data_IF_207153312442
#
_entry.id   IF_207153312442
#
_cell.length_a   1.000
_cell.length_b   1.000
_cell.length_c   1.000
_cell.angle_alpha   90.00
_cell.angle_beta   90.00
_cell.angle_gamma   90.00
#
_symmetry.space_group_name_H-M   'P 1'
#
loop_
_entity.id
_entity.type
_entity.pdbx_description
1 polymer ?
#
# COMPACT_ATOMS: atom_id res chain seq x y z
N UNK A 1 5.50 -27.02 -5.55
CA UNK A 1 5.29 -25.81 -4.89
C UNK A 1 4.64 -26.51 -3.56
N UNK A 2 5.06 -25.68 -2.50
CA UNK A 2 4.30 -25.76 -0.97
C UNK A 2 3.99 -24.71 -0.76
N UNK A 3 2.33 -24.40 0.17
CA UNK A 3 2.15 -22.91 0.73
C UNK A 3 2.81 -23.04 2.12
N UNK A 4 3.65 -22.05 2.59
CA UNK A 4 3.84 -22.12 3.95
C UNK A 4 3.47 -20.48 4.80
N UNK A 5 3.28 -20.73 5.76
CA UNK A 5 2.89 -19.65 6.94
C UNK A 5 3.93 -19.38 7.77
N UNK A 6 4.20 -18.27 7.92
CA UNK A 6 5.46 -17.91 9.63
C UNK A 6 4.82 -18.46 10.50
N UNK A 7 5.44 -18.53 11.24
CA UNK A 7 5.06 -18.95 12.82
C UNK A 7 4.29 -17.95 13.45
N UNK A 8 5.48 -16.67 13.45
CA UNK A 8 5.26 -16.03 14.36
C UNK A 8 4.57 -14.79 13.40
N UNK A 9 3.67 -13.93 14.04
CA UNK A 9 2.79 -12.41 13.43
C UNK A 9 3.59 -12.09 13.59
N UNK A 10 3.36 -10.86 12.42
CA UNK A 10 4.17 -9.80 12.77
C UNK A 10 4.60 -8.98 11.29
N UNK A 11 4.86 -7.85 10.96
CA UNK A 11 5.93 -7.15 9.86
C UNK A 11 6.85 -7.98 9.80
N UNK A 12 7.96 -8.59 10.96
CA UNK A 12 8.87 -8.86 10.79
C UNK A 12 9.11 -10.27 10.59
N UNK A 13 7.95 -10.98 9.75
CA UNK A 13 8.02 -12.04 9.71
C UNK A 13 7.82 -11.79 7.70
N UNK A 14 8.10 -11.06 7.55
CA UNK A 14 7.79 -10.41 5.71
C UNK A 14 8.55 -10.47 5.40
N UNK A 15 9.33 -11.27 3.93
CA UNK A 15 10.72 -11.49 3.59
C UNK A 15 10.74 -11.41 1.70
N UNK A 16 11.36 -10.86 1.92
CA UNK A 16 12.09 -10.59 0.18
C UNK A 16 12.03 -11.45 -0.55
N UNK A 17 12.04 -12.00 -2.38
CA UNK A 17 11.64 -12.86 -3.22
C UNK A 17 13.93 -13.06 -3.05
N UNK A 18 13.49 -15.05 -2.80
CA UNK A 18 14.93 -15.30 -3.15
C UNK A 18 15.66 -15.40 -1.61
N UNK A 19 14.64 -14.64 -0.33
CA UNK A 19 15.55 -14.66 0.43
C UNK A 19 15.73 -16.02 1.71
N UNK A 20 14.73 -16.94 1.48
CA UNK A 20 14.09 -18.16 2.15
C UNK A 20 15.15 -19.53 1.65
N UNK A 21 16.61 -19.58 1.74
CA UNK A 21 17.17 -20.40 1.86
C UNK A 21 17.48 -21.74 2.38
N UNK A 22 17.28 -21.57 3.33
CA UNK A 22 17.88 -22.45 4.28
C UNK A 22 15.83 -23.26 4.69
N UNK A 23 16.36 -24.50 5.54
CA UNK A 23 15.87 -25.90 6.14
C UNK A 23 15.54 -25.70 7.38
N UNK A 24 15.39 -25.31 8.34
CA UNK A 24 15.75 -26.06 10.05
C UNK A 24 15.71 -27.03 10.23
N UNK A 25 15.13 -28.04 9.63
CA UNK A 25 15.66 -29.26 9.82
C UNK A 25 15.29 -30.53 8.47
N UNK A 26 16.28 -30.89 8.21
CA UNK A 26 16.50 -31.50 6.97
C UNK A 26 15.10 -32.13 6.60
N UNK A 27 15.26 -32.10 5.70
CA UNK A 27 13.62 -33.16 4.76
C UNK A 27 14.26 -33.91 3.64
N UNK A 28 13.86 -35.46 3.95
CA UNK A 28 14.44 -36.44 3.03
C UNK A 28 14.06 -36.15 1.75
N UNK A 29 15.38 -35.89 0.65
CA UNK A 29 14.33 -35.50 -0.68
C UNK A 29 14.72 -33.91 -1.11
N UNK A 30 15.10 -33.16 0.22
CA UNK A 30 14.79 -31.68 -0.69
C UNK A 30 16.82 -31.05 -0.53
N UNK A 31 16.54 -30.93 -1.62
CA UNK A 31 18.08 -30.17 -1.48
C UNK A 31 18.39 -28.58 -1.42
N UNK A 32 17.26 -27.95 -1.82
CA UNK A 32 16.86 -26.36 -2.04
C UNK A 32 16.06 -26.18 -1.60
N UNK A 33 15.74 -25.00 -0.92
CA UNK A 33 14.26 -24.13 -0.84
C UNK A 33 14.60 -23.11 -1.36
N UNK A 34 13.67 -21.86 -1.94
CA UNK A 34 13.38 -20.50 -2.12
C UNK A 34 12.29 -20.01 -2.35
N UNK A 35 11.85 -18.99 -1.99
CA UNK A 35 10.51 -18.29 -1.98
C UNK A 35 10.76 -17.43 -3.69
N UNK A 36 10.71 -17.78 -4.76
CA UNK A 36 10.66 -17.16 -6.05
C UNK A 36 9.52 -15.21 -5.81
N UNK A 37 8.51 -15.46 -4.98
CA UNK A 37 8.08 -14.14 -4.63
C UNK A 37 8.53 -13.57 -3.20
N UNK A 38 8.14 -12.79 -2.96
CA UNK A 38 8.50 -11.66 -1.85
C UNK A 38 7.09 -12.04 -0.87
N UNK A 39 7.29 -12.94 0.67
CA UNK A 39 6.51 -12.97 1.63
C UNK A 39 5.88 -12.17 2.23
N UNK A 40 4.86 -11.67 1.84
CA UNK A 40 3.88 -10.60 2.94
C UNK A 40 2.72 -10.90 3.09
N UNK A 41 2.03 -9.98 3.99
CA UNK A 41 0.95 -10.62 4.45
C UNK A 41 0.70 -10.11 6.39
N UNK A 42 2.18 -10.14 6.91
CA UNK A 42 2.55 -9.91 8.16
C UNK A 42 2.04 -8.52 8.46
N UNK A 43 1.30 -8.54 9.79
CA UNK A 43 0.37 -6.79 9.83
C UNK A 43 1.28 -6.83 11.51
N UNK A 44 1.68 -5.44 11.65
CA UNK A 44 2.15 -5.25 13.58
C UNK A 44 0.25 -5.57 14.58
N UNK A 45 0.22 -5.62 15.44
CA UNK A 45 -1.36 -5.08 16.58
C UNK A 45 -1.57 -3.90 15.93
N UNK A 46 -2.64 -3.71 15.87
CA UNK A 46 -3.50 -2.80 15.10
C UNK A 46 -3.65 -1.74 16.73
N UNK A 47 -3.15 -0.46 16.15
CA UNK A 47 -3.35 0.51 17.37
C UNK A 47 -4.68 0.86 17.92
N UNK A 48 -4.63 1.61 19.12
CA UNK A 48 -6.33 1.97 19.26
C UNK A 48 -6.53 3.34 18.54
N UNK A 49 -6.21 4.10 18.26
CA UNK A 49 -6.05 5.06 16.81
C UNK A 49 -6.56 4.36 15.47
N UNK A 50 -5.33 3.69 15.22
CA UNK A 50 -6.03 2.91 14.30
C UNK A 50 -7.41 2.25 14.26
N UNK A 51 -7.62 1.46 14.83
CA UNK A 51 -9.27 1.38 15.26
C UNK A 51 -10.19 1.94 15.57
N UNK A 52 -10.19 2.87 16.13
CA UNK A 52 -11.10 4.34 16.16
C UNK A 52 -11.10 4.36 15.00
N UNK A 53 -9.87 5.17 13.71
CA UNK A 53 -10.21 5.35 12.59
C UNK A 53 -11.23 4.41 11.73
N UNK A 54 -10.66 3.21 11.57
CA UNK A 54 -11.58 2.03 10.86
C UNK A 54 -12.70 2.00 11.82
N UNK A 55 -13.38 2.21 12.88
CA UNK A 55 -14.49 2.42 13.45
C UNK A 55 -15.16 3.39 12.62
N UNK A 56 -14.82 4.01 13.15
CA UNK A 56 -15.21 5.68 11.90
C UNK A 56 -15.61 5.60 10.56
N UNK A 57 -14.68 5.10 9.87
CA UNK A 57 -14.83 4.85 8.55
C UNK A 57 -15.63 3.55 7.79
N UNK A 58 -15.68 2.66 8.81
CA UNK A 58 -16.92 1.61 8.65
C UNK A 58 -18.28 2.21 9.26
N UNK A 59 -18.61 2.89 10.02
CA UNK A 59 -19.71 3.84 9.88
C UNK A 59 -19.94 5.11 8.86
N UNK A 60 -18.93 5.58 8.55
CA UNK A 60 -19.33 6.11 6.97
C UNK A 60 -20.19 5.22 5.85
N UNK A 61 -18.70 3.99 6.15
CA UNK A 61 -19.42 3.66 5.00
C UNK A 61 -20.63 2.72 5.01
N UNK A 62 -21.00 2.70 6.43
CA UNK A 62 -22.16 1.65 6.18
C UNK A 62 -23.55 2.82 5.75
N UNK A 63 -23.49 3.91 6.48
CA UNK A 63 -24.43 4.80 5.41
C UNK A 63 -24.51 5.00 3.84
N UNK A 64 -23.58 4.69 3.26
CA UNK A 64 -23.61 4.85 1.89
C UNK A 64 -23.44 3.25 1.59
N UNK A 65 -23.71 2.37 1.61
CA UNK A 65 -23.55 0.67 1.26
C UNK A 65 -25.06 0.46 -0.07
N UNK A 66 -24.83 0.81 -1.04
CA UNK A 66 -25.66 -0.28 -1.93
C UNK A 66 -24.78 -1.27 -2.45
N UNK A 67 -25.82 -2.19 -2.09
CA UNK A 67 -24.89 -3.73 -2.66
C UNK A 67 -24.37 -3.88 -4.11
N UNK A 68 -22.64 -3.65 -4.37
CA UNK A 68 -22.45 -4.12 -5.08
C UNK A 68 -21.46 -2.64 -5.56
N UNK A 69 -21.75 -1.44 -4.92
CA UNK A 69 -21.44 0.00 -5.52
C UNK A 69 -19.79 -0.20 -5.18
N UNK A 70 -19.07 0.74 -5.72
CA UNK A 70 -17.45 1.01 -5.41
C UNK A 70 -17.16 0.86 -4.03
N UNK A 71 -18.08 1.79 -2.61
CA UNK A 71 -17.23 1.71 -1.18
C UNK A 71 -17.61 -0.45 -1.26
N UNK A 72 -18.13 -0.71 -1.42
CA UNK A 72 -18.46 -2.50 -1.17
C UNK A 72 -17.52 -3.17 -1.49
N UNK A 73 -16.93 -2.78 -2.88
CA UNK A 73 -15.86 -3.59 -3.45
C UNK A 73 -14.45 -3.39 -2.76
N UNK A 74 -14.39 -2.35 -2.76
CA UNK A 74 -13.20 -1.69 -1.44
C UNK A 74 -12.76 -2.00 0.07
N UNK A 75 -14.16 -2.30 0.29
CA UNK A 75 -14.33 -2.81 1.52
C UNK A 75 -14.02 -4.19 1.45
N UNK A 76 -14.49 -4.96 0.56
CA UNK A 76 -14.86 -6.14 0.41
C UNK A 76 -13.19 -6.98 0.68
N UNK A 77 -12.22 -6.24 -0.34
CA UNK A 77 -10.67 -6.42 -0.77
C UNK A 77 -9.80 -6.00 0.74
N UNK A 78 -10.36 -4.78 1.39
CA UNK A 78 -9.68 -4.40 2.03
C UNK A 78 -9.69 -5.31 3.80
N UNK A 79 -10.68 -5.76 3.50
CA UNK A 79 -10.86 -7.22 4.56
C UNK A 79 -10.50 -8.45 4.38
N UNK A 80 -9.68 -8.39 3.53
CA UNK A 80 -9.20 -9.30 3.06
C UNK A 80 -7.11 -9.06 3.98
N UNK A 81 -6.89 -10.15 4.73
CA UNK A 81 -5.76 -10.24 5.64
C UNK A 81 -4.76 -9.85 5.02
N UNK A 82 -4.03 -9.10 5.03
CA UNK A 82 -2.51 -8.70 4.29
C UNK A 82 -2.90 -7.20 3.46
N UNK A 83 -3.91 -7.24 2.91
CA UNK A 83 -4.43 -6.01 2.29
C UNK A 83 -4.45 -4.56 3.33
N UNK A 84 -3.74 -3.82 2.72
CA UNK A 84 -3.70 -2.14 3.33
C UNK A 84 -4.49 -1.38 2.62
N UNK A 85 -4.66 -1.34 1.32
CA UNK A 85 -5.24 -0.60 0.51
C UNK A 85 -5.83 -0.94 -0.49
N UNK A 86 -7.50 -0.82 -1.11
CA UNK A 86 -7.80 -1.04 -2.23
C UNK A 86 -8.06 0.13 -2.98
N UNK A 87 -7.84 0.55 -4.59
CA UNK A 87 -8.66 1.11 -5.59
C UNK A 87 -9.22 0.41 -6.71
N UNK A 88 -10.39 0.99 -6.55
CA UNK A 88 -11.29 0.27 -7.31
C UNK A 88 -11.57 0.76 -8.59
N UNK A 89 -11.56 0.69 -9.91
CA UNK A 89 -11.71 1.48 -10.85
C UNK A 89 -12.98 0.67 -11.89
N UNK A 90 -14.10 1.26 -12.04
CA UNK A 90 -15.18 0.98 -12.45
C UNK A 90 -15.51 0.75 -14.00
N UNK A 91 -15.86 -0.27 -14.97
CA UNK A 91 -16.00 0.14 -15.82
C UNK A 91 -14.64 -0.01 -16.91
N UNK A 92 -13.51 -0.16 -16.31
CA UNK A 92 -12.01 -0.14 -16.82
C UNK A 92 -12.08 -1.01 -17.93
N UNK A 93 -12.87 -2.24 -18.81
CA UNK A 93 -12.73 -2.60 -19.73
C UNK A 93 -13.82 -2.85 -20.42
N UNK A 94 -15.02 -1.60 -20.41
CA UNK A 94 -16.22 -1.83 -20.73
C UNK A 94 -17.31 -2.40 -19.73
N UNK A 95 -18.70 -2.19 -20.23
CA UNK A 95 -19.44 -2.13 -19.04
C UNK A 95 -19.41 -3.80 -18.42
N UNK A 96 -19.87 -3.84 -17.24
CA UNK A 96 -19.81 -4.98 -16.48
C UNK A 96 -18.38 -5.54 -15.65
N UNK A 97 -17.86 -4.78 -16.07
CA UNK A 97 -15.95 -4.89 -15.98
C UNK A 97 -15.76 -4.09 -14.41
N UNK A 98 -14.98 -4.74 -13.75
CA UNK A 98 -14.41 -3.75 -12.01
C UNK A 98 -13.14 -4.46 -12.25
N UNK A 99 -12.43 -3.46 -12.04
CA UNK A 99 -10.67 -3.97 -11.82
C UNK A 99 -10.79 -3.72 -10.23
N UNK A 100 -9.94 -4.62 -9.30
CA UNK A 100 -9.99 -3.63 -7.80
C UNK A 100 -7.80 -4.07 -8.03
N UNK A 101 -7.59 -2.63 -7.62
CA UNK A 101 -5.73 -2.71 -7.56
C UNK A 101 -5.34 -2.52 -6.37
N UNK A 102 -4.67 -3.48 -5.42
CA UNK A 102 -4.63 -3.81 -4.50
C UNK A 102 -3.16 -3.78 -3.75
N UNK A 103 -3.05 -2.83 -2.96
CA UNK A 103 -1.58 -2.70 -2.22
C UNK A 103 -1.58 -3.40 -0.87
N UNK A 104 -0.18 -4.42 -0.67
CA UNK A 104 0.02 -4.63 0.94
C UNK A 104 -0.70 -3.81 2.04
N UNK A 105 -0.04 -4.82 3.56
CA UNK A 105 -0.26 -3.81 4.58
C UNK A 105 0.64 -2.65 4.77
N UNK A 106 2.20 -2.98 4.12
CA UNK A 106 3.29 -2.04 4.18
C UNK A 106 2.77 -0.53 3.03
N UNK A 107 1.92 -0.64 2.10
CA UNK A 107 1.70 0.16 1.42
C UNK A 107 2.28 -0.51 -0.01
N UNK A 108 2.58 -1.67 -0.64
CA UNK A 108 3.96 -2.00 -1.56
C UNK A 108 2.41 -2.71 -2.31
N UNK A 109 3.07 -2.94 -3.57
CA UNK A 109 2.07 -3.91 -5.02
C UNK A 109 1.77 -4.94 -4.19
N UNK A 110 0.73 -5.60 -3.95
CA UNK A 110 0.43 -6.74 -3.41
C UNK A 110 0.49 -7.81 -4.26
N UNK A 111 1.57 -9.17 -4.15
CA UNK A 111 2.01 -10.49 -4.70
C UNK A 111 0.45 -10.96 -5.51
N UNK A 112 1.02 -11.97 -6.32
CA UNK A 112 -0.25 -12.31 -7.25
C UNK A 112 -0.83 -13.34 -6.12
N UNK A 113 -0.47 -13.70 -5.16
CA UNK A 113 -1.12 -14.80 -4.02
C UNK A 113 -2.32 -13.50 -2.96
N UNK A 114 -2.04 -12.62 -2.64
CA UNK A 114 -2.98 -11.94 -1.96
C UNK A 114 -3.59 -11.32 -2.96
N UNK A 115 -3.94 -11.16 -4.79
CA UNK A 115 -4.50 -10.90 -5.70
C UNK A 115 -5.45 -11.80 -5.57
N UNK A 116 -5.16 -12.60 -5.56
CA UNK A 116 -5.63 -14.45 -5.61
C UNK A 116 -6.95 -14.15 -4.57
N UNK A 117 -5.99 -14.33 -3.35
CA UNK A 117 -6.98 -14.18 -2.28
C UNK A 117 -8.31 -12.95 -2.27
N UNK A 118 -7.65 -11.91 -2.47
CA UNK A 118 -9.21 -10.80 -2.66
C UNK A 118 -10.13 -11.28 -3.94
N UNK A 119 -9.71 -12.10 -4.71
CA UNK A 119 -10.53 -12.30 -5.91
C UNK A 119 -11.48 -13.41 -5.43
N UNK A 120 -10.70 -14.45 -4.87
CA UNK A 120 -11.42 -15.72 -4.03
C UNK A 120 -12.31 -15.52 -3.30
N UNK A 121 -12.65 -14.20 -2.57
CA UNK A 121 -13.54 -13.97 -1.17
C UNK A 121 -14.28 -13.16 -2.14
N UNK A 122 -13.81 -12.37 -3.25
CA UNK A 122 -15.47 -11.37 -3.75
C UNK A 122 -16.20 -12.39 -4.13
N UNK A 123 -15.41 -13.27 -5.02
CA UNK A 123 -15.68 -14.17 -6.49
C UNK A 123 -16.33 -15.86 -5.88
N UNK A 124 -15.68 -16.17 -4.42
CA UNK A 124 -16.21 -17.57 -4.06
C UNK A 124 -17.66 -17.38 -3.07
N UNK A 125 -18.36 -18.41 -3.09
CA UNK A 125 -18.30 -19.31 -4.70
C UNK A 125 -18.93 -19.30 -5.45
N UNK A 126 -18.48 -19.50 -7.12
CA UNK A 126 -18.53 -19.52 -8.21
C UNK A 126 -20.21 -20.05 -8.25
N UNK A 127 -20.99 -19.05 -7.72
CA UNK A 127 -22.61 -19.12 -7.78
C UNK A 127 -23.39 -17.42 -7.36
N UNK A 128 -23.18 -16.89 -8.75
CA UNK A 128 -23.82 -15.81 -8.50
C UNK A 128 -24.79 -14.94 -8.04
N UNK A 129 -25.45 -16.39 -7.27
CA UNK A 129 -26.81 -16.05 -6.15
C UNK A 129 -25.85 -15.59 -4.76
N UNK A 130 -24.80 -16.42 -4.53
CA UNK A 130 -24.17 -16.65 -3.16
C UNK A 130 -23.04 -16.46 -2.87
N UNK A 131 -22.47 -15.15 -3.82
CA UNK A 131 -20.77 -14.72 -3.80
C UNK A 131 -21.25 -13.30 -3.42
N UNK A 132 -20.40 -12.26 -3.30
CA UNK A 132 -20.52 -11.17 -2.55
C UNK A 132 -20.31 -9.94 -3.93
N UNK A 133 -19.75 -9.68 -4.91
CA UNK A 133 -20.11 -9.82 -5.85
C UNK A 133 -21.31 -9.90 -6.86
N UNK A 134 -22.09 -8.72 -7.81
CA UNK A 134 -23.25 -9.30 -8.20
C UNK A 134 -22.82 -10.09 -9.50
N UNK A 135 -24.38 -10.34 -9.68
CA UNK A 135 -24.07 -11.41 -11.27
C UNK A 135 -23.34 -11.38 -12.35
N UNK A 136 -23.48 -10.44 -13.03
CA UNK A 136 -23.06 -10.12 -13.98
C UNK A 136 -21.33 -9.13 -14.24
N UNK A 137 -20.73 -9.34 -12.94
CA UNK A 137 -19.83 -8.38 -12.79
C UNK A 137 -18.51 -9.43 -13.27
N UNK A 138 -17.64 -9.33 -14.00
CA UNK A 138 -16.47 -9.72 -14.49
C UNK A 138 -15.24 -8.63 -13.43
N UNK A 139 -14.71 -9.21 -12.47
CA UNK A 139 -13.98 -8.71 -11.32
C UNK A 139 -12.12 -8.90 -12.34
N UNK A 140 -11.59 -7.90 -11.58
CA UNK A 140 -10.17 -8.43 -12.20
C UNK A 140 -9.40 -7.81 -10.83
N UNK A 141 -8.38 -8.36 -10.36
CA UNK A 141 -7.43 -7.72 -9.36
C UNK A 141 -6.08 -7.70 -9.67
N UNK A 142 -5.44 -6.76 -9.67
CA UNK A 142 -3.86 -6.65 -9.90
C UNK A 142 -3.34 -5.48 -8.96
N UNK A 143 -2.05 -5.56 -8.70
CA UNK A 143 -0.96 -4.50 -8.13
C UNK A 143 -1.75 -3.43 -9.08
N UNK A 144 -1.10 -2.48 -8.60
CA UNK A 144 -0.55 -1.18 -9.21
C UNK A 144 0.27 -0.68 -10.21
N UNK A 145 0.35 0.03 -10.93
CA UNK A 145 1.40 0.47 -11.69
C UNK A 145 1.89 1.70 -10.52
N UNK A 146 3.22 1.74 -10.08
CA UNK A 146 3.83 2.53 -9.46
C UNK A 146 4.55 3.56 -10.05
N UNK A 147 3.90 5.11 -9.84
CA UNK A 147 4.65 6.11 -10.14
C UNK A 147 5.82 6.08 -8.88
N UNK A 148 6.82 6.22 -9.62
CA UNK A 148 8.50 6.15 -8.88
C UNK A 148 8.72 7.65 -8.52
N UNK A 149 8.79 8.60 -7.34
CA UNK A 149 8.91 9.94 -7.14
C UNK A 149 10.22 9.65 -6.27
N UNK A 150 11.19 10.71 -6.62
CA UNK A 150 12.60 10.75 -6.14
C UNK A 150 12.54 12.32 -5.03
N UNK A 151 12.70 12.42 -4.15
CA UNK A 151 12.59 13.72 -2.97
C UNK A 151 13.88 14.12 -2.85
N UNK A 152 14.09 15.36 -3.34
CA UNK A 152 15.70 15.82 -3.01
C UNK A 152 15.15 17.04 -2.16
N UNK A 153 16.01 16.86 -0.87
CA UNK A 153 15.88 18.33 -0.12
C UNK A 153 17.26 18.51 0.29
N UNK A 154 17.11 20.28 -0.10
CA UNK A 154 18.06 21.05 -0.15
C UNK A 154 18.00 21.68 1.08
N UNK A 155 19.62 21.65 1.86
CA UNK A 155 19.74 22.83 2.54
C UNK A 155 18.93 22.33 4.03
N UNK A 156 18.60 20.89 4.28
CA UNK A 156 17.90 20.50 5.30
C UNK A 156 18.40 20.78 6.72
N UNK A 157 18.23 21.07 8.30
CA UNK A 157 18.58 21.64 9.06
C UNK A 157 18.10 20.76 10.36
N UNK A 158 18.44 20.21 11.20
CA UNK A 158 17.75 19.82 12.14
C UNK A 158 17.87 20.07 13.61
N UNK A 159 16.74 19.68 14.18
CA UNK A 159 17.14 19.90 15.81
C UNK A 159 17.78 19.07 16.62
N UNK A 160 18.12 20.06 17.55
CA UNK A 160 19.20 19.09 18.55
C UNK A 160 18.80 18.17 18.53
N UNK A 161 19.54 16.75 18.68
CA UNK A 161 19.20 15.39 19.07
C UNK A 161 18.55 14.67 18.19
N UNK A 162 18.58 14.69 16.90
CA UNK A 162 18.00 14.54 15.92
C UNK A 162 19.33 13.87 14.66
N UNK A 163 18.81 12.71 14.41
CA UNK A 163 19.96 11.89 12.88
C UNK A 163 18.98 12.55 11.47
N UNK A 164 19.69 12.52 10.61
CA UNK A 164 19.17 13.06 9.61
C UNK A 164 18.32 11.45 8.80
N UNK A 165 18.94 10.26 9.09
CA UNK A 165 18.11 9.30 8.88
C UNK A 165 17.53 8.81 9.42
N UNK A 166 17.15 9.10 10.61
CA UNK A 166 15.76 8.91 11.48
C UNK A 166 14.88 10.03 10.85
N UNK A 167 15.06 11.05 10.27
CA UNK A 167 14.02 11.53 10.01
C UNK A 167 13.61 11.79 8.87
N UNK A 168 14.83 11.26 8.05
CA UNK A 168 14.06 10.82 6.62
C UNK A 168 13.41 9.49 6.55
N UNK A 169 13.72 8.38 7.70
CA UNK A 169 12.36 7.56 7.62
C UNK A 169 11.50 8.20 7.94
N UNK A 170 11.05 8.60 8.97
CA UNK A 170 10.11 9.20 9.12
C UNK A 170 9.35 10.36 8.36
N UNK A 171 9.73 11.21 8.03
CA UNK A 171 9.49 11.71 6.48
C UNK A 171 8.84 10.88 5.31
N UNK A 172 10.06 9.70 5.17
CA UNK A 172 8.79 8.80 4.15
C UNK A 172 7.67 7.78 4.77
N UNK A 173 7.56 7.49 5.85
CA UNK A 173 6.42 7.10 6.61
C UNK A 173 5.31 8.12 6.09
N UNK A 174 5.52 9.28 6.66
CA UNK A 174 4.52 10.40 6.51
C UNK A 174 4.12 10.30 4.77
N UNK A 175 4.86 10.45 4.24
CA UNK A 175 4.52 10.25 2.79
C UNK A 175 3.82 9.07 2.59
N UNK A 176 4.08 7.69 3.13
CA UNK A 176 3.05 6.35 2.86
C UNK A 176 1.84 6.90 3.70
N UNK A 177 1.68 7.15 4.53
CA UNK A 177 0.28 7.97 4.83
C UNK A 177 -0.25 8.67 4.01
N UNK A 178 0.69 9.73 3.64
CA UNK A 178 -0.47 10.81 2.94
C UNK A 178 -0.84 10.33 1.50
N UNK A 179 -0.21 9.00 0.71
CA UNK A 179 -0.42 8.44 -0.52
C UNK A 179 -1.84 7.52 -0.37
N UNK A 180 -2.12 6.80 0.91
CA UNK A 180 -3.25 6.12 1.31
C UNK A 180 -4.40 6.75 1.32
N UNK A 181 -3.89 8.56 2.08
CA UNK A 181 -5.11 9.23 2.02
C UNK A 181 -5.63 10.01 0.60
N UNK A 182 -4.77 9.98 0.09
CA UNK A 182 -4.74 11.07 -1.42
C UNK A 182 -5.66 10.26 -2.89
N UNK A 183 -5.23 8.65 -2.76
CA UNK A 183 -5.80 7.97 -3.35
C UNK A 183 -6.64 7.53 -3.56
N UNK A 184 -7.81 8.27 -2.47
CA UNK A 184 -9.06 8.39 -2.71
C UNK A 184 -10.06 9.61 -3.20
N UNK A 185 -9.19 10.85 -3.56
CA UNK A 185 -9.90 11.67 -3.54
C UNK A 185 -9.34 12.65 -4.90
N UNK A 186 -7.99 12.61 -5.13
CA UNK A 186 -7.51 14.11 -6.04
C UNK A 186 -6.65 13.45 -6.91
N UNK A 187 -6.44 12.21 -7.38
CA UNK A 187 -5.46 11.69 -8.40
C UNK A 187 -4.06 12.68 -8.72
N UNK A 188 -3.78 13.29 -7.93
CA UNK A 188 -2.46 13.94 -7.87
C UNK A 188 -1.56 13.95 -6.60
N UNK A 189 -0.31 13.66 -6.23
CA UNK A 189 0.43 13.92 -5.50
C UNK A 189 0.84 15.51 -5.32
N UNK A 190 -0.07 16.12 -4.88
CA UNK A 190 0.03 17.45 -4.48
C UNK A 190 1.90 17.73 -4.27
N UNK A 191 2.48 19.14 -4.36
CA UNK A 191 3.70 19.68 -4.44
C UNK A 191 3.53 20.26 -2.51
N UNK A 192 2.62 21.26 -2.58
CA UNK A 192 2.49 21.97 -1.47
C UNK A 192 2.03 20.94 0.02
N UNK A 193 1.52 19.86 -0.11
CA UNK A 193 0.92 18.53 0.69
C UNK A 193 2.24 18.20 0.91
N UNK A 194 3.56 17.43 0.41
CA UNK A 194 4.70 16.81 0.50
C UNK A 194 5.53 17.98 1.29
N UNK A 195 5.61 19.30 0.81
CA UNK A 195 6.35 20.25 1.68
C UNK A 195 5.50 20.65 3.08
N UNK A 196 4.28 20.48 3.14
CA UNK A 196 4.00 20.63 4.47
C UNK A 196 4.10 19.17 5.51
N UNK A 197 4.34 18.17 4.38
CA UNK A 197 4.51 17.15 5.62
C UNK A 197 6.43 16.80 5.82
N UNK A 198 6.57 17.48 5.04
CA UNK A 198 8.29 17.63 5.66
C UNK A 198 8.43 18.78 6.62
N UNK A 199 7.77 20.01 6.27
CA UNK A 199 7.72 20.56 7.52
C UNK A 199 7.01 20.31 8.85
N UNK A 200 6.04 19.38 8.95
CA UNK A 200 5.48 18.54 10.06
C UNK A 200 6.28 17.57 10.35
N UNK A 201 7.36 16.79 10.16
CA UNK A 201 8.78 15.87 10.37
C UNK A 201 8.88 16.65 11.05
N UNK A 202 9.28 15.37 12.71
CA UNK A 202 9.84 15.67 13.90
C UNK A 202 11.22 15.53 13.70
N UNK A 203 11.67 16.59 14.01
CA UNK A 203 13.54 16.66 14.00
C UNK A 203 13.77 17.64 12.92
N UNK A 204 13.16 18.17 11.57
CA UNK A 204 13.61 19.07 10.79
C UNK A 204 13.03 20.05 11.58
N UNK A 205 14.01 21.43 11.79
CA UNK A 205 14.38 22.52 12.06
C UNK A 205 13.90 23.41 10.76
N UNK A 206 14.63 23.15 9.83
CA UNK A 206 14.44 24.02 8.43
C UNK A 206 14.86 23.65 7.20
N UNK A 207 14.54 23.90 5.69
CA UNK A 207 15.02 23.38 4.76
C UNK A 207 14.80 24.50 3.43
N UNK A 208 16.08 24.54 2.48
CA UNK A 208 15.73 26.15 1.64
C UNK A 208 14.65 24.92 0.49
N UNK A 209 14.56 24.28 0.29
CA UNK A 209 13.82 23.53 -1.36
C UNK A 209 13.57 22.21 -0.93
N UNK A 210 12.53 21.57 -1.66
CA UNK A 210 12.36 20.12 -1.71
C UNK A 210 11.93 20.25 -3.34
N UNK A 211 12.32 19.18 -4.10
CA UNK A 211 11.56 18.85 -5.33
C UNK A 211 11.14 17.32 -5.10
N UNK A 212 10.28 17.30 -6.49
CA UNK A 212 9.74 15.82 -6.94
C UNK A 212 10.00 15.46 -8.25
N UNK A 213 10.98 14.50 -7.81
CA UNK A 213 11.46 14.21 -9.35
C UNK A 213 11.88 15.16 -10.02
N UNK A 214 12.69 16.21 -9.21
CA UNK A 214 13.59 17.60 -9.90
C UNK A 214 12.36 18.97 -10.30
N UNK A 215 11.37 18.95 -9.59
CA UNK A 215 9.91 19.78 -10.12
C UNK A 215 9.72 19.97 -9.05
N UNK A 216 9.11 21.39 -8.54
CA UNK A 216 7.65 21.43 -7.76
C UNK A 216 6.72 21.56 -8.61
N UNK A 217 6.17 21.18 -9.26
CA UNK A 217 5.15 20.94 -9.71
C UNK A 217 3.96 19.73 -8.99
N UNK A 218 2.82 19.77 -9.24
CA UNK A 218 2.19 18.24 -9.23
C UNK A 218 2.50 17.26 -9.72
N UNK A 219 2.17 15.52 -9.23
CA UNK A 219 2.82 14.59 -9.95
C UNK A 219 0.94 14.13 -10.16
N UNK A 220 0.65 14.10 -11.57
CA UNK A 220 -0.83 13.17 -11.50
C UNK A 220 -0.46 12.08 -11.84
N UNK A 221 -1.89 10.88 -11.03
CA UNK A 221 -1.73 10.03 -10.94
C UNK A 221 -2.79 9.22 -11.45
N UNK A 222 -2.69 8.28 -12.40
CA UNK A 222 -4.23 7.71 -13.17
C UNK A 222 -4.86 6.78 -12.26
N UNK A 223 -5.69 6.02 -12.62
CA UNK A 223 -6.38 5.46 -11.39
C UNK A 223 -5.84 4.22 -10.97
N UNK A 224 -5.24 3.45 -12.03
CA UNK A 224 -4.65 2.13 -11.65
C UNK A 224 -3.17 2.69 -11.22
N UNK A 225 -2.75 3.45 -10.81
CA UNK A 225 -1.58 4.19 -10.27
C UNK A 225 -1.37 3.92 -9.10
N UNK A 226 -0.25 4.11 -7.94
CA UNK A 226 0.01 4.01 -7.08
C UNK A 226 1.29 5.07 -6.86
N UNK A 227 1.46 6.36 -6.01
CA UNK A 227 2.43 6.95 -6.09
C UNK A 227 3.58 6.21 -4.64
N UNK A 228 4.65 6.03 -5.31
CA UNK A 228 5.40 5.29 -4.50
C UNK A 228 7.14 6.20 -4.46
N UNK A 229 7.58 6.36 -3.16
CA UNK A 229 8.55 6.99 -2.55
C UNK A 229 9.89 6.03 -3.11
N UNK A 230 10.35 6.83 -4.29
CA UNK A 230 11.86 5.83 -4.68
C UNK A 230 13.10 5.93 -4.06
N UNK A 231 13.14 7.41 -3.55
CA UNK A 231 14.44 7.58 -2.71
C UNK A 231 13.72 9.15 -2.04
N UNK A 232 14.62 9.32 -0.75
CA UNK A 232 14.38 10.74 -0.21
C UNK A 232 15.66 10.93 -0.19
N UNK A 233 16.90 11.86 -0.86
CA UNK A 233 17.85 12.73 -0.63
C UNK A 233 18.06 13.94 -0.17
N UNK A 234 19.31 14.13 0.72
CA UNK A 234 19.41 15.51 0.81
C UNK A 234 20.66 16.14 0.27
N UNK A 235 20.67 17.63 -0.37
CA UNK A 235 21.94 17.93 -0.77
C UNK A 235 22.22 18.86 -0.05
N UNK A 236 23.41 19.83 -0.18
CA UNK A 236 23.75 21.06 0.06
C UNK A 236 23.92 22.14 -0.30
N UNK A 237 23.81 22.94 0.31
CA UNK A 237 23.46 23.94 -0.35
C UNK A 237 25.20 24.92 -0.72
N UNK A 238 25.01 24.93 -2.22
CA UNK A 238 26.31 25.43 -2.65
C UNK A 238 26.83 27.15 -2.67
#
# INVERSE_FOLDING_TARGET
TVVVQAMVAGRGSNVNANTITLVSVPIDGVTTVTNPERASGGTEEETDDELRQRILEANDMMDTSYIGNHADYKRWAESVQGIGTAIVVPEWNGPETVKIVVLDANGEAANSTLQQAVYDYIMSPDSPIDRLAPPNVILTVSAPELVNINYVITGLSLEDGFEEENVLAEFEKALSNYYKNMVSEDGEVKYIWVHSTLTNTAGVEDFEGLTMNGSTENITIDMDEYPFTKSVTTEEVS
#
